data_IF_761986244129
#
_entry.id   IF_761986244129
#
_cell.length_a   1.000
_cell.length_b   1.000
_cell.length_c   1.000
_cell.angle_alpha   90.00
_cell.angle_beta   90.00
_cell.angle_gamma   90.00
#
_symmetry.space_group_name_H-M   'P 1'
#
loop_
_entity.id
_entity.type
_entity.pdbx_description
1 polymer ?
#
# COMPACT_ATOMS: atom_id res chain seq x y z
N UNK A 1 -15.20 -4.04 -3.75
CA UNK A 1 -15.30 -2.68 -3.10
C UNK A 1 -14.00 -3.06 -1.53
N UNK A 2 -12.78 -2.51 -1.58
CA UNK A 2 -11.74 -2.48 -0.33
C UNK A 2 -12.70 -2.42 0.72
N UNK A 3 -12.32 -2.95 1.71
CA UNK A 3 -12.91 -3.17 3.05
C UNK A 3 -11.89 -2.31 4.13
N UNK A 4 -12.79 -1.17 5.02
CA UNK A 4 -12.33 -0.19 5.78
C UNK A 4 -11.61 -1.27 6.23
N UNK A 5 -10.38 -0.84 7.53
CA UNK A 5 -9.91 -1.59 8.22
C UNK A 5 -10.44 -1.37 9.60
N UNK A 6 -10.50 -2.24 10.57
CA UNK A 6 -11.26 -2.25 11.72
C UNK A 6 -11.11 -0.97 12.64
N UNK A 7 -10.11 0.08 12.48
CA UNK A 7 -9.86 0.85 13.06
C UNK A 7 -10.40 2.18 12.29
N UNK A 8 -11.84 1.93 11.12
CA UNK A 8 -11.75 3.47 10.62
C UNK A 8 -10.99 3.72 9.65
N UNK A 9 -9.63 3.24 9.85
CA UNK A 9 -8.58 4.22 8.83
C UNK A 9 -8.65 3.46 7.84
N UNK A 10 -8.55 4.41 6.60
CA UNK A 10 -8.53 3.83 4.63
C UNK A 10 -7.26 3.58 4.88
N UNK A 11 -7.22 2.83 3.66
CA UNK A 11 -5.87 2.40 2.75
C UNK A 11 -5.37 3.45 1.73
N UNK A 12 -4.42 4.02 1.62
CA UNK A 12 -3.78 5.13 0.72
C UNK A 12 -3.76 4.24 -0.59
N UNK A 13 -4.26 4.48 -1.46
CA UNK A 13 -4.34 3.43 -3.13
C UNK A 13 -2.56 3.66 -4.02
N UNK A 14 -1.77 5.17 -3.27
CA UNK A 14 -0.75 5.81 -3.68
C UNK A 14 0.16 5.01 -2.76
N UNK A 15 0.67 5.52 -1.66
CA UNK A 15 1.44 5.29 -1.03
C UNK A 15 1.41 3.69 0.28
N UNK A 16 0.01 3.24 -0.21
CA UNK A 16 0.09 2.15 0.63
C UNK A 16 -0.26 2.47 2.46
N UNK A 17 0.06 3.56 2.97
CA UNK A 17 0.00 4.00 4.37
C UNK A 17 -1.60 4.18 4.61
N UNK A 18 -1.74 3.19 6.07
CA UNK A 18 -3.11 3.84 7.11
C UNK A 18 -3.17 5.42 6.83
N UNK A 19 -4.29 6.04 6.75
CA UNK A 19 -4.74 7.16 6.90
C UNK A 19 -6.24 7.37 7.73
N UNK A 20 -6.99 8.23 8.52
CA UNK A 20 -7.63 8.43 9.06
C UNK A 20 -8.40 9.57 8.00
N UNK A 21 -9.70 9.13 7.65
CA UNK A 21 -10.83 9.55 6.90
C UNK A 21 -12.36 9.88 6.96
N UNK A 22 -12.78 10.88 7.58
CA UNK A 22 -12.50 12.38 6.71
C UNK A 22 -11.43 12.28 7.98
N UNK A 23 -11.08 13.00 7.77
CA UNK A 23 -9.62 13.92 8.80
C UNK A 23 -9.88 15.40 9.08
N UNK A 24 -10.40 15.88 9.82
CA UNK A 24 -10.18 16.91 10.15
C UNK A 24 -9.63 18.15 9.77
N UNK A 25 -10.47 18.92 8.79
CA UNK A 25 -9.31 20.44 7.60
C UNK A 25 -8.16 18.94 6.82
N UNK A 26 -8.28 17.93 6.27
CA UNK A 26 -7.47 17.24 5.66
C UNK A 26 -8.40 17.36 4.53
N UNK A 27 -7.23 17.08 3.12
CA UNK A 27 -7.68 16.99 1.61
C UNK A 27 -7.58 15.65 1.63
N UNK A 28 -7.61 14.47 2.60
CA UNK A 28 -7.54 13.42 2.04
C UNK A 28 -8.88 12.98 1.59
N UNK A 29 -8.78 12.06 0.11
CA UNK A 29 -9.60 11.50 -0.06
C UNK A 29 -10.14 10.25 0.24
N UNK A 30 -11.45 9.86 0.05
CA UNK A 30 -11.81 8.49 0.33
C UNK A 30 -10.62 7.52 -0.04
N UNK A 31 -9.54 7.27 -0.98
CA UNK A 31 -9.07 6.17 -1.83
C UNK A 31 -7.77 6.80 -1.86
N UNK A 32 -7.05 8.67 -1.16
CA UNK A 32 -5.60 9.01 -1.29
C UNK A 32 -5.57 9.80 0.08
N UNK A 33 -4.49 9.42 0.60
CA UNK A 33 -3.98 10.13 1.42
C UNK A 33 -3.83 11.73 0.87
N UNK A 34 -3.37 12.96 2.48
CA UNK A 34 -3.39 14.26 1.78
C UNK A 34 -1.98 14.46 1.02
N UNK A 35 -1.04 14.02 1.94
CA UNK A 35 0.67 13.81 1.34
C UNK A 35 0.42 13.37 -0.13
N UNK A 36 -0.31 12.13 -0.33
CA UNK A 36 -0.15 12.06 -1.95
C UNK A 36 -0.63 13.01 -2.66
N UNK A 37 -1.98 13.42 -2.39
CA UNK A 37 -2.85 14.04 -2.75
C UNK A 37 -2.26 15.71 -4.06
N UNK A 38 -0.99 16.12 -2.68
CA UNK A 38 0.29 17.32 -3.45
C UNK A 38 0.79 16.62 -4.65
N UNK A 39 0.71 15.47 -4.90
CA UNK A 39 1.94 14.86 -5.90
C UNK A 39 0.15 14.80 -7.26
N UNK A 40 0.85 15.61 -8.84
CA UNK A 40 0.51 14.97 -9.44
C UNK A 40 -0.53 13.88 -9.81
N UNK A 41 -1.27 13.68 -10.52
CA UNK A 41 -2.35 12.68 -10.72
C UNK A 41 -1.42 11.52 -11.37
N UNK A 42 -0.58 11.78 -12.90
CA UNK A 42 -0.43 10.58 -13.55
C UNK A 42 0.87 10.37 -12.64
N UNK A 43 1.71 10.84 -11.86
CA UNK A 43 2.69 10.87 -11.32
C UNK A 43 2.49 9.58 -9.80
N UNK A 44 0.95 9.84 -9.35
CA UNK A 44 0.64 9.21 -8.15
C UNK A 44 0.49 7.54 -9.11
N UNK A 45 -0.78 7.80 -10.11
CA UNK A 45 -0.81 6.66 -10.57
C UNK A 45 0.26 5.82 -11.03
N UNK A 46 1.25 6.19 -11.15
CA UNK A 46 2.65 5.62 -11.36
C UNK A 46 3.24 4.74 -10.12
N UNK A 47 3.31 5.70 -8.26
CA UNK A 47 3.75 5.01 -7.68
C UNK A 47 2.96 4.04 -7.65
N UNK A 48 1.42 4.04 -7.56
CA UNK A 48 0.43 3.14 -7.15
C UNK A 48 1.04 1.98 -7.90
N UNK A 49 1.41 1.89 -9.63
CA UNK A 49 1.62 0.68 -9.89
C UNK A 49 2.82 0.52 -9.35
N UNK A 50 4.09 0.76 -8.96
CA UNK A 50 5.54 0.40 -8.43
C UNK A 50 5.12 -0.20 -7.25
N UNK A 51 4.58 0.28 -6.21
CA UNK A 51 4.04 -0.16 -5.05
C UNK A 51 3.66 -1.70 -4.96
N UNK A 52 2.48 -1.36 -6.34
CA UNK A 52 1.90 -2.84 -6.04
C UNK A 52 2.79 -4.23 -6.57
N UNK A 53 3.57 -3.46 -7.38
CA UNK A 53 4.61 -4.66 -7.90
C UNK A 53 6.15 -4.85 -7.37
N UNK A 54 6.41 -3.56 -6.43
CA UNK A 54 7.34 -3.81 -4.91
C UNK A 54 6.62 -5.09 -4.01
N UNK A 55 5.73 -4.85 -3.96
CA UNK A 55 4.77 -5.61 -2.81
C UNK A 55 4.45 -7.27 -3.32
N UNK A 56 4.02 -7.12 -4.69
CA UNK A 56 4.55 -8.27 -5.15
C UNK A 56 5.75 -9.28 -5.34
N UNK A 57 6.72 -8.65 -5.82
CA UNK A 57 7.80 -9.49 -5.76
C UNK A 57 8.93 -9.23 -4.01
N UNK A 58 8.38 -8.93 -3.19
CA UNK A 58 8.56 -8.89 -2.05
C UNK A 58 7.77 -10.08 -1.47
N UNK A 59 6.70 -10.72 -1.63
CA UNK A 59 5.86 -11.99 -1.28
C UNK A 59 6.83 -12.86 -2.08
N UNK A 60 6.95 -12.61 -3.24
CA UNK A 60 7.38 -13.87 -4.22
C UNK A 60 9.49 -14.47 -3.58
N UNK A 61 10.03 -13.69 -3.42
CA UNK A 61 11.11 -13.38 -2.73
C UNK A 61 11.21 -14.05 -1.16
N UNK A 62 10.01 -13.76 -0.18
CA UNK A 62 9.47 -14.42 1.02
C UNK A 62 9.15 -15.63 0.90
N UNK A 63 8.50 -16.34 -0.14
CA UNK A 63 7.93 -17.36 -0.13
C UNK A 63 9.20 -18.12 -0.60
N UNK A 64 9.94 -17.56 -1.52
CA UNK A 64 11.29 -18.32 -2.39
C UNK A 64 12.48 -18.70 -1.29
N UNK A 65 12.34 -17.48 -0.22
CA UNK A 65 13.45 -17.39 0.83
C UNK A 65 12.60 -18.71 1.70
N UNK A 66 11.73 -18.80 2.31
CA UNK A 66 11.18 -19.93 3.34
C UNK A 66 11.27 -21.55 2.74
N UNK A 67 11.52 -21.42 0.83
CA UNK A 67 11.02 -22.55 0.74
C UNK A 67 13.06 -23.24 0.43
N UNK A 68 13.32 -22.34 0.26
CA UNK A 68 14.81 -22.56 0.29
C UNK A 68 15.39 -22.77 1.78
N UNK A 69 15.43 -22.42 2.85
CA UNK A 69 15.56 -22.74 4.18
C UNK A 69 14.76 -23.90 4.42
N UNK A 70 13.64 -24.24 4.30
CA UNK A 70 13.05 -25.70 4.06
C UNK A 70 13.76 -26.84 3.84
N UNK A 71 14.11 -27.15 3.00
CA UNK A 71 15.27 -27.80 1.88
C UNK A 71 16.61 -27.81 2.09
N UNK A 72 17.14 -26.65 3.19
CA UNK A 72 18.56 -27.21 3.90
C UNK A 72 18.05 -27.71 5.23
N UNK A 73 17.03 -27.52 5.84
CA UNK A 73 17.36 -28.28 7.30
C UNK A 73 16.81 -29.97 7.34
N UNK A 74 16.08 -30.20 6.21
CA UNK A 74 15.99 -31.80 6.18
C UNK A 74 17.37 -32.26 5.48
#
# INVERSE_FOLDING_TARGET
MAKPAADGRRLCRTCGERYDYPGHNSLATRTVCERCLEIPADTRRVLGILRRRVEQLTKQVEGLTERAGEERSG
#
